data_IF_924039904493
#
_entry.id   IF_924039904493
#
_cell.length_a   1.000
_cell.length_b   1.000
_cell.length_c   1.000
_cell.angle_alpha   90.00
_cell.angle_beta   90.00
_cell.angle_gamma   90.00
#
_symmetry.space_group_name_H-M   'P 1'
#
loop_
_entity.id
_entity.type
_entity.pdbx_description
1 polymer ?
#
# COMPACT_ATOMS: atom_id res chain seq x y z
N UNK A 1 21.99 32.80 -20.00
CA UNK A 1 22.57 32.26 -20.68
C UNK A 1 23.41 31.13 -20.71
N UNK A 2 24.10 29.80 -21.05
CA UNK A 2 23.20 28.58 -20.65
C UNK A 2 23.62 27.55 -19.68
N UNK A 3 22.60 26.88 -19.10
CA UNK A 3 22.31 25.49 -19.58
C UNK A 3 24.08 24.75 -19.15
N UNK A 4 23.48 23.87 -17.65
CA UNK A 4 23.53 22.97 -16.93
C UNK A 4 22.86 22.29 -15.74
N UNK A 5 21.76 22.60 -15.53
CA UNK A 5 20.89 22.27 -14.65
C UNK A 5 19.59 21.36 -14.63
N UNK A 6 20.77 20.10 -15.72
CA UNK A 6 19.92 19.03 -15.91
C UNK A 6 20.39 17.68 -15.51
N UNK A 7 19.28 16.94 -14.38
CA UNK A 7 19.25 15.47 -14.17
C UNK A 7 20.38 15.09 -13.47
N UNK A 8 20.29 16.14 -11.89
CA UNK A 8 20.76 15.10 -10.50
C UNK A 8 19.47 14.21 -10.02
N UNK A 9 20.16 13.15 -10.51
CA UNK A 9 19.21 11.89 -9.93
C UNK A 9 18.93 11.45 -8.83
N UNK A 10 17.89 11.52 -8.07
CA UNK A 10 18.02 11.09 -7.02
C UNK A 10 18.10 9.76 -6.58
N UNK A 11 19.48 9.65 -6.58
CA UNK A 11 19.51 8.14 -6.09
C UNK A 11 19.77 7.86 -4.34
N UNK A 12 18.73 6.76 -4.24
CA UNK A 12 18.55 6.97 -2.57
C UNK A 12 18.95 5.94 -1.91
N UNK A 13 20.16 6.51 -1.14
CA UNK A 13 20.87 6.09 -0.08
C UNK A 13 20.01 4.79 0.81
N UNK A 14 20.86 3.97 1.21
CA UNK A 14 20.93 2.79 1.65
C UNK A 14 19.90 2.73 2.94
N UNK A 15 18.79 2.37 2.91
CA UNK A 15 18.19 2.73 3.82
C UNK A 15 17.95 2.14 5.48
N UNK A 16 19.10 1.29 5.55
CA UNK A 16 19.66 0.67 6.77
C UNK A 16 20.14 2.06 7.54
N UNK A 17 20.28 3.04 6.97
CA UNK A 17 20.61 4.39 8.05
C UNK A 17 19.64 4.94 8.69
N UNK A 18 19.72 5.66 10.10
CA UNK A 18 18.67 6.40 11.07
C UNK A 18 18.04 7.54 9.62
N UNK A 19 19.27 7.99 9.05
CA UNK A 19 19.21 9.03 8.33
C UNK A 19 18.15 9.04 7.01
N UNK A 20 18.49 7.90 6.29
CA UNK A 20 17.06 7.65 5.59
C UNK A 20 16.07 7.43 5.83
N UNK A 21 15.30 6.61 6.69
CA UNK A 21 14.13 6.98 7.78
C UNK A 21 13.81 8.26 8.18
N UNK A 22 14.59 9.27 8.60
CA UNK A 22 14.29 10.33 9.10
C UNK A 22 13.58 11.01 7.50
N UNK A 23 14.60 10.99 6.42
CA UNK A 23 14.37 11.37 5.06
C UNK A 23 13.38 11.17 4.70
N UNK A 24 12.41 9.91 4.90
CA UNK A 24 11.67 9.00 4.32
C UNK A 24 9.71 9.89 5.74
N UNK A 25 10.38 10.19 6.40
CA UNK A 25 9.02 10.88 7.33
C UNK A 25 9.14 12.31 7.03
N UNK A 26 10.12 12.97 6.42
CA UNK A 26 10.21 14.26 6.62
C UNK A 26 9.41 14.52 4.92
N UNK A 27 9.24 13.35 4.11
CA UNK A 27 9.05 13.39 2.54
C UNK A 27 7.15 12.83 2.96
N UNK A 28 6.91 12.37 3.90
CA UNK A 28 6.26 12.16 3.98
C UNK A 28 4.95 13.13 4.55
N UNK A 29 5.62 13.69 5.60
CA UNK A 29 4.93 14.73 6.51
C UNK A 29 5.32 16.03 5.98
N UNK A 30 6.39 16.68 4.92
CA UNK A 30 5.86 17.98 3.81
C UNK A 30 5.53 17.67 3.28
N UNK A 31 5.06 16.31 2.32
CA UNK A 31 4.98 16.42 0.83
C UNK A 31 3.83 15.65 0.90
N UNK A 32 3.38 14.85 1.60
CA UNK A 32 1.79 14.01 1.50
C UNK A 32 1.43 14.83 2.30
N UNK A 33 1.32 14.89 3.91
CA UNK A 33 0.81 15.79 4.94
C UNK A 33 -0.08 17.08 4.05
N UNK A 34 1.20 18.02 3.57
CA UNK A 34 0.59 18.98 2.86
C UNK A 34 -0.39 19.29 1.75
N UNK A 35 0.08 17.98 0.57
CA UNK A 35 -0.66 18.08 -0.39
C UNK A 35 -2.39 17.71 -0.16
N UNK A 36 -2.17 16.40 1.29
CA UNK A 36 -3.57 16.09 1.77
C UNK A 36 -4.47 17.28 2.48
N UNK A 37 -3.56 18.44 3.09
CA UNK A 37 -4.28 19.42 3.69
C UNK A 37 -5.37 19.20 4.86
N UNK A 38 -4.61 17.86 5.89
CA UNK A 38 -5.65 17.57 7.40
C UNK A 38 -6.73 16.87 6.71
N UNK A 39 -7.38 16.25 5.77
CA UNK A 39 -8.38 15.27 5.26
C UNK A 39 -7.54 14.24 4.97
N UNK A 40 -7.10 13.40 5.95
CA UNK A 40 -6.37 12.02 5.43
C UNK A 40 -7.83 11.04 5.15
N UNK A 41 -9.29 11.45 5.16
CA UNK A 41 -10.05 10.32 4.52
C UNK A 41 -10.17 10.07 3.50
N UNK A 42 -9.65 10.69 2.76
CA UNK A 42 -9.17 9.92 1.19
C UNK A 42 -8.20 8.72 1.47
N UNK A 43 -7.06 8.62 2.16
CA UNK A 43 -6.42 7.77 2.44
C UNK A 43 -6.82 6.55 3.76
N UNK A 44 -7.35 6.96 4.66
CA UNK A 44 -7.46 6.70 6.03
C UNK A 44 -8.85 6.34 5.96
N UNK A 45 -9.70 5.05 5.27
CA UNK A 45 -10.73 5.40 6.03
C UNK A 45 -10.86 5.11 7.19
N UNK A 46 -12.34 5.80 7.90
CA UNK A 46 -12.46 6.48 9.41
C UNK A 46 -13.49 6.14 9.57
N UNK A 47 -13.93 5.60 10.46
CA UNK A 47 -15.08 5.69 11.56
C UNK A 47 -15.48 6.78 12.20
N UNK A 48 -16.49 7.52 11.52
CA UNK A 48 -17.45 8.72 12.52
C UNK A 48 -17.91 8.19 13.11
N UNK A 49 -17.63 8.08 14.66
CA UNK A 49 -18.71 7.69 15.37
C UNK A 49 -19.58 8.36 16.10
N UNK A 50 -18.81 9.69 16.45
CA UNK A 50 -19.52 10.85 17.44
C UNK A 50 -20.47 11.69 16.68
N UNK A 51 -21.41 11.73 16.80
CA UNK A 51 -22.59 13.09 16.50
C UNK A 51 -21.66 13.94 16.75
N UNK A 52 -20.83 15.24 15.73
CA UNK A 52 -20.37 16.08 16.78
C UNK A 52 -21.70 17.28 16.09
N UNK A 53 -20.95 18.76 16.67
CA UNK A 53 -21.81 20.13 16.44
C UNK A 53 -22.85 20.12 15.41
N UNK A 54 -23.75 20.30 15.50
CA UNK A 54 -25.14 20.54 14.63
C UNK A 54 -24.53 22.08 14.08
N UNK A 55 -24.17 22.39 12.46
CA UNK A 55 -23.86 23.93 12.13
C UNK A 55 -25.23 23.77 11.21
N UNK A 56 -25.10 25.18 10.74
CA UNK A 56 -26.61 25.57 9.84
C UNK A 56 -25.79 25.28 8.68
N UNK A 57 -27.09 24.47 7.81
CA UNK A 57 -26.29 24.43 5.64
C UNK A 57 -26.31 25.64 5.66
N UNK A 58 -25.37 25.51 4.72
CA UNK A 58 -25.02 26.02 3.45
C UNK A 58 -25.01 25.72 2.06
N UNK A 59 -25.61 26.57 1.13
CA UNK A 59 -25.50 25.44 -0.48
C UNK A 59 -24.20 24.81 -0.90
N UNK A 60 -24.81 24.03 -0.98
CA UNK A 60 -23.75 22.83 -1.12
C UNK A 60 -23.35 21.36 -0.29
N UNK A 61 -23.64 21.97 0.50
CA UNK A 61 -23.42 20.55 1.84
C UNK A 61 -24.49 19.57 1.28
N UNK A 62 -24.03 18.54 1.48
CA UNK A 62 -24.59 17.29 1.60
C UNK A 62 -25.48 16.64 2.48
N UNK A 63 -27.14 16.86 1.63
CA UNK A 63 -28.14 16.93 2.35
C UNK A 63 -28.29 15.77 3.29
N UNK A 64 -27.43 14.40 2.61
CA UNK A 64 -27.84 13.04 3.35
C UNK A 64 -27.31 13.19 4.93
N UNK A 65 -26.45 14.55 4.84
CA UNK A 65 -26.16 14.44 6.26
C UNK A 65 -26.84 15.50 7.37
N UNK A 66 -28.06 16.03 6.82
CA UNK A 66 -28.91 16.69 7.47
C UNK A 66 -29.31 15.60 9.47
N UNK A 67 -28.74 16.85 10.04
CA UNK A 67 -29.26 17.11 11.50
C UNK A 67 -31.07 17.26 11.41
N UNK A 68 -32.14 16.42 10.90
CA UNK A 68 -33.90 16.30 11.61
C UNK A 68 -34.21 16.57 12.86
N UNK A 69 -33.35 16.58 13.94
CA UNK A 69 -33.65 16.67 15.33
C UNK A 69 -33.40 18.12 15.34
N UNK A 70 -32.45 18.31 15.42
CA UNK A 70 -31.66 20.23 15.72
C UNK A 70 -33.12 21.29 14.42
N UNK A 71 -32.46 20.63 13.14
CA UNK A 71 -33.74 21.03 12.23
C UNK A 71 -34.95 20.88 12.78
N UNK A 72 -35.81 20.25 13.52
CA UNK A 72 -37.05 20.38 13.73
C UNK A 72 -36.83 20.95 14.46
N UNK A 73 -36.07 21.61 15.84
CA UNK A 73 -36.42 22.62 17.10
C UNK A 73 -36.26 23.82 16.52
N UNK A 74 -34.91 23.71 15.54
CA UNK A 74 -34.36 25.46 15.42
C UNK A 74 -35.14 26.23 14.24
N UNK A 75 -36.49 25.12 13.25
CA UNK A 75 -36.72 25.44 12.33
C UNK A 75 -35.71 26.16 11.26
N UNK A 76 -34.72 26.08 11.12
CA UNK A 76 -33.16 26.31 10.57
C UNK A 76 -32.85 25.27 10.07
N UNK A 77 -32.07 24.64 9.19
CA UNK A 77 -31.48 23.88 7.84
C UNK A 77 -30.80 23.28 8.81
N UNK A 78 -29.84 22.55 9.67
CA UNK A 78 -28.51 22.01 10.05
C UNK A 78 -28.43 20.72 9.83
N UNK A 79 -27.24 20.67 9.24
CA UNK A 79 -25.93 19.42 8.73
C UNK A 79 -25.41 19.17 9.92
N UNK A 80 -25.09 17.86 10.51
CA UNK A 80 -24.59 17.45 11.53
C UNK A 80 -23.27 17.34 11.21
N UNK A 81 -22.19 17.93 11.65
CA UNK A 81 -20.98 17.62 11.59
C UNK A 81 -20.30 16.39 12.25
N UNK A 82 -19.43 15.72 11.41
CA UNK A 82 -18.96 14.32 12.12
C UNK A 82 -17.78 15.03 12.65
N UNK A 83 -17.67 15.66 13.97
CA UNK A 83 -16.45 15.26 14.89
C UNK A 83 -15.67 13.78 14.40
N UNK A 84 -14.68 13.88 13.66
CA UNK A 84 -14.00 12.53 13.45
C UNK A 84 -12.90 12.72 15.38
N UNK A 85 -14.01 11.68 16.26
CA UNK A 85 -13.13 11.20 17.52
C UNK A 85 -11.96 10.52 16.90
N UNK A 86 -10.63 11.15 17.42
CA UNK A 86 -9.38 10.73 16.45
C UNK A 86 -8.32 9.68 17.41
N UNK A 87 -9.52 8.36 18.22
CA UNK A 87 -9.08 7.25 18.37
C UNK A 87 -8.65 6.24 16.99
N UNK A 88 -8.29 6.18 15.81
CA UNK A 88 -8.21 5.24 14.92
C UNK A 88 -7.23 4.45 15.61
N UNK A 89 -7.53 3.01 16.06
CA UNK A 89 -6.57 2.43 15.60
C UNK A 89 -6.20 1.43 14.28
N UNK A 90 -4.81 1.71 13.65
CA UNK A 90 -4.18 1.68 12.67
C UNK A 90 -3.71 0.00 12.65
N UNK A 91 -4.29 -1.08 12.24
CA UNK A 91 -2.73 -2.30 12.10
C UNK A 91 -2.44 -2.78 11.03
N UNK A 92 -1.09 -2.63 10.61
CA UNK A 92 -0.36 -2.74 9.67
C UNK A 92 0.20 -4.35 9.48
N UNK A 93 -0.27 -5.30 8.67
CA UNK A 93 0.36 -6.18 8.19
C UNK A 93 1.38 -5.63 7.04
N UNK A 94 2.64 -6.34 7.34
CA UNK A 94 3.43 -6.12 6.48
C UNK A 94 4.35 -7.24 6.11
N UNK A 95 4.00 -7.05 4.80
CA UNK A 95 5.13 -8.49 4.04
C UNK A 95 6.17 -8.70 3.79
N UNK A 96 7.38 -9.50 4.45
CA UNK A 96 8.39 -9.16 4.34
C UNK A 96 9.06 -10.65 3.83
N UNK A 97 8.21 -11.21 2.90
CA UNK A 97 8.73 -12.66 2.14
C UNK A 97 9.73 -12.44 1.25
N UNK A 98 10.38 -13.21 0.90
CA UNK A 98 11.84 -13.01 0.24
C UNK A 98 11.48 -12.29 -1.20
N UNK A 99 10.68 -12.47 -1.72
CA UNK A 99 10.10 -11.67 -3.41
C UNK A 99 10.53 -10.29 -3.04
N UNK A 100 10.12 -9.47 -1.94
CA UNK A 100 10.58 -8.25 -2.03
C UNK A 100 11.52 -7.69 -1.60
N UNK A 101 12.68 -8.48 -1.82
CA UNK A 101 14.02 -8.19 -1.45
C UNK A 101 14.87 -8.24 -2.70
N UNK A 102 14.21 -9.23 -3.82
CA UNK A 102 14.66 -9.28 -5.00
C UNK A 102 15.35 -7.86 -5.97
N UNK A 103 16.44 -7.51 -6.07
CA UNK A 103 16.56 -6.32 -7.04
C UNK A 103 16.62 -6.41 -8.24
N UNK A 104 15.69 -4.79 -8.56
CA UNK A 104 15.45 -5.17 -10.05
C UNK A 104 16.34 -3.92 -10.57
N UNK A 105 16.61 -3.29 -11.55
CA UNK A 105 17.18 -2.25 -12.05
C UNK A 105 16.20 -0.93 -11.44
N UNK A 106 15.03 -0.97 -10.81
CA UNK A 106 14.43 -0.05 -9.87
C UNK A 106 14.45 0.06 -8.59
N UNK A 107 15.48 -0.45 -7.87
CA UNK A 107 15.75 -1.45 -6.39
C UNK A 107 14.71 -2.38 -6.37
N UNK A 108 14.44 -2.69 -5.18
CA UNK A 108 13.84 -3.78 -4.51
C UNK A 108 12.25 -3.46 -3.98
N UNK A 109 11.47 -4.05 -3.97
CA UNK A 109 10.04 -3.65 -3.64
C UNK A 109 10.31 -3.33 -2.25
N UNK A 110 11.14 -3.66 -1.17
CA UNK A 110 11.00 -3.79 0.38
C UNK A 110 10.99 -2.22 0.50
N UNK A 111 11.94 -1.14 -0.45
CA UNK A 111 11.80 -0.21 -0.30
C UNK A 111 10.66 0.46 -0.70
N UNK A 112 9.48 0.33 -1.41
CA UNK A 112 7.87 0.54 -1.57
C UNK A 112 7.25 0.55 0.40
N UNK A 113 7.43 -0.30 0.14
CA UNK A 113 7.05 -1.09 1.44
C UNK A 113 7.30 -0.45 2.88
N UNK A 114 8.61 0.10 2.55
CA UNK A 114 8.76 1.17 3.68
C UNK A 114 8.33 2.24 3.55
N UNK A 115 8.36 2.89 2.13
CA UNK A 115 7.53 4.11 1.87
C UNK A 115 5.91 3.96 2.48
N UNK A 116 5.55 2.58 2.26
CA UNK A 116 4.03 2.60 2.49
C UNK A 116 3.90 2.17 3.92
N UNK A 117 4.82 1.55 4.48
CA UNK A 117 4.17 1.73 6.47
C UNK A 117 4.60 3.48 6.71
N UNK A 118 5.88 4.10 6.30
CA UNK A 118 5.85 5.41 6.17
C UNK A 118 4.65 6.20 6.38
N UNK A 119 4.20 5.98 5.30
CA UNK A 119 2.85 6.64 4.83
C UNK A 119 1.53 6.47 5.59
N UNK A 120 1.11 5.70 5.95
CA UNK A 120 0.11 5.06 6.61
C UNK A 120 0.48 5.21 7.97
N UNK A 121 1.96 4.88 8.53
CA UNK A 121 2.10 4.91 9.85
C UNK A 121 2.04 6.26 10.35
N UNK A 122 2.70 7.57 9.56
CA UNK A 122 3.00 9.15 10.15
C UNK A 122 1.35 9.54 9.76
N UNK A 123 0.88 9.24 8.63
CA UNK A 123 -0.53 10.14 8.58
C UNK A 123 -1.09 9.22 9.58
N UNK A 124 -1.09 8.06 10.31
CA UNK A 124 -2.08 7.75 11.20
C UNK A 124 -1.77 8.02 12.61
N UNK A 125 -0.20 8.63 12.75
CA UNK A 125 -0.51 8.71 14.29
C UNK A 125 -0.39 10.17 15.12
N UNK A 126 -1.32 10.83 14.37
CA UNK A 126 -2.06 11.72 14.78
C UNK A 126 -3.09 11.97 15.88
N UNK A 127 -3.44 12.83 16.48
CA UNK A 127 -4.98 12.98 17.83
C UNK A 127 -4.98 11.99 18.45
N UNK A 128 -4.09 11.00 19.58
CA UNK A 128 -4.85 9.37 20.08
C UNK A 128 -4.85 8.70 18.89
N UNK A 129 -4.40 8.42 18.39
CA UNK A 129 -4.64 7.01 17.29
C UNK A 129 -3.40 6.36 17.45
N UNK A 130 -3.39 4.80 17.34
CA UNK A 130 -2.73 3.88 17.52
C UNK A 130 -2.45 3.32 16.21
N UNK A 131 -1.16 2.97 16.42
CA UNK A 131 -0.70 2.30 15.00
C UNK A 131 0.04 0.34 15.82
N UNK A 132 -0.40 -0.20 15.24
CA UNK A 132 0.11 -1.82 15.19
C UNK A 132 0.51 -2.04 14.15
N UNK A 133 1.59 -3.40 14.16
CA UNK A 133 1.97 -3.95 12.96
C UNK A 133 2.06 -5.33 13.37
N UNK A 134 1.72 -6.36 12.29
CA UNK A 134 2.12 -7.86 11.86
C UNK A 134 2.86 -8.07 10.97
N UNK A 135 4.00 -8.23 10.86
CA UNK A 135 4.92 -8.77 10.27
C UNK A 135 5.01 -10.42 10.20
N UNK A 136 5.17 -10.60 8.45
CA UNK A 136 4.95 -12.14 7.81
C UNK A 136 6.38 -12.66 7.76
N UNK A 137 7.01 -14.16 7.81
CA UNK A 137 8.33 -14.03 7.27
C UNK A 137 9.01 -15.37 8.42
N UNK A 138 8.60 -14.95 9.34
CA UNK A 138 9.72 -15.28 10.60
C UNK A 138 8.93 -17.06 11.17
N UNK A 139 8.14 -17.56 10.42
CA UNK A 139 7.03 -18.98 10.62
C UNK A 139 6.29 -18.81 11.42
N UNK A 140 5.79 -17.74 12.06
CA UNK A 140 4.92 -17.35 12.73
C UNK A 140 4.62 -15.92 12.84
N UNK A 141 3.38 -15.28 13.08
CA UNK A 141 3.41 -13.67 12.87
C UNK A 141 3.73 -13.00 13.89
N UNK A 142 4.83 -12.23 13.75
CA UNK A 142 5.10 -11.51 14.94
C UNK A 142 3.79 -10.12 15.20
N UNK A 143 4.08 -9.70 15.93
CA UNK A 143 2.86 -8.82 16.15
C UNK A 143 3.53 -7.58 17.50
N UNK A 144 3.38 -6.85 16.83
CA UNK A 144 3.74 -5.67 17.25
C UNK A 144 2.90 -4.08 17.83
N UNK A 145 2.33 -4.70 19.46
CA UNK A 145 0.97 -3.96 19.74
C UNK A 145 1.20 -2.27 19.15
N UNK A 146 -0.32 -2.37 18.57
CA UNK A 146 -1.05 -0.88 18.77
C UNK A 146 -0.36 0.12 20.14
N UNK A 147 0.56 1.41 19.09
CA UNK A 147 0.88 2.25 20.58
C UNK A 147 0.35 3.91 19.69
N UNK A 148 0.42 4.51 20.08
CA UNK A 148 0.39 6.02 19.70
C UNK A 148 1.89 6.83 19.87
N UNK A 149 2.09 7.83 18.57
CA UNK A 149 3.07 8.99 18.74
C UNK A 149 4.28 8.57 17.55
N UNK A 150 4.81 9.56 16.69
CA UNK A 150 5.94 9.47 15.73
C UNK A 150 7.00 8.60 16.68
N UNK A 151 7.47 8.36 17.49
CA UNK A 151 8.50 7.41 17.55
C UNK A 151 8.05 6.04 18.03
N UNK A 152 6.53 5.62 18.23
CA UNK A 152 6.36 4.63 17.84
C UNK A 152 6.58 4.05 16.39
N UNK A 153 6.12 4.65 15.21
CA UNK A 153 6.01 5.08 13.88
C UNK A 153 7.42 4.16 13.90
N UNK A 154 8.08 4.79 14.22
CA UNK A 154 9.79 5.21 13.45
C UNK A 154 10.50 3.84 14.10
N UNK A 155 9.71 2.80 15.58
CA UNK A 155 10.55 1.98 15.47
C UNK A 155 9.93 1.25 15.15
N UNK A 156 8.38 0.91 14.63
CA UNK A 156 7.99 -0.37 13.55
C UNK A 156 8.90 0.03 12.46
N UNK A 157 8.92 1.09 11.55
CA UNK A 157 9.91 1.11 10.17
C UNK A 157 11.10 0.79 10.82
N UNK A 158 12.05 1.02 11.78
CA UNK A 158 13.61 0.15 12.16
C UNK A 158 12.83 -1.64 12.26
N UNK A 159 12.48 -1.63 12.46
CA UNK A 159 11.73 -3.46 12.79
C UNK A 159 11.65 -4.02 11.59
N UNK A 160 11.08 -3.04 10.44
CA UNK A 160 10.70 -3.75 8.78
C UNK A 160 12.34 -3.56 8.20
N UNK A 161 12.99 -2.29 8.69
CA UNK A 161 14.11 -2.17 7.77
C UNK A 161 15.29 -3.19 7.82
N UNK A 162 15.39 -3.55 9.28
CA UNK A 162 16.27 -4.49 10.03
C UNK A 162 16.10 -6.05 9.67
N UNK A 163 14.58 -6.04 9.24
CA UNK A 163 14.34 -7.36 8.99
C UNK A 163 14.53 -8.43 8.05
N UNK A 164 14.99 -9.33 8.21
CA UNK A 164 16.38 -10.43 6.84
C UNK A 164 14.83 -10.81 6.52
N UNK A 165 14.77 -11.22 5.12
CA UNK A 165 13.44 -12.97 4.39
C UNK A 165 14.34 -13.77 4.93
N UNK A 166 13.52 -14.69 5.32
CA UNK A 166 13.42 -16.44 5.24
C UNK A 166 12.58 -16.76 4.78
N UNK A 167 12.95 -17.98 4.65
CA UNK A 167 11.98 -19.22 4.01
C UNK A 167 11.38 -19.42 4.85
N UNK A 168 9.89 -19.54 4.92
CA UNK A 168 8.87 -20.27 5.90
C UNK A 168 7.74 -21.17 5.47
N UNK A 169 7.17 -21.60 6.16
CA UNK A 169 6.15 -22.34 5.36
C UNK A 169 4.84 -21.79 6.49
N UNK A 170 5.00 -21.21 7.19
CA UNK A 170 3.99 -20.15 8.25
C UNK A 170 4.40 -18.61 8.68
N UNK A 171 2.81 -17.94 9.43
CA UNK A 171 3.47 -16.74 8.88
C UNK A 171 3.39 -16.44 7.68
N UNK A 172 1.95 -16.56 6.56
CA UNK A 172 1.40 -16.08 5.78
C UNK A 172 0.50 -15.33 6.26
N UNK A 173 0.25 -14.36 4.78
CA UNK A 173 -1.22 -13.27 5.26
C UNK A 173 -2.46 -13.69 5.85
N UNK A 174 -2.56 -15.18 5.58
CA UNK A 174 -4.02 -15.59 6.50
C UNK A 174 -3.59 -15.81 7.93
N UNK A 175 -2.33 -16.23 8.33
CA UNK A 175 -1.93 -16.13 10.19
C UNK A 175 -2.31 -15.36 10.43
N UNK A 176 -1.32 -13.88 9.73
CA UNK A 176 -1.54 -12.71 10.25
C UNK A 176 -2.69 -12.02 10.02
N UNK A 177 -3.42 -12.60 9.38
CA UNK A 177 -5.26 -11.40 9.61
C UNK A 177 -5.51 -12.42 11.04
N UNK A 178 -5.27 -13.79 10.78
CA UNK A 178 -6.08 -13.89 12.14
C UNK A 178 -5.27 -13.68 13.82
N UNK A 179 -3.76 -13.24 13.24
CA UNK A 179 -3.32 -12.28 14.76
C UNK A 179 -3.61 -11.34 14.72
N UNK A 180 -4.05 -10.67 13.95
CA UNK A 180 -4.83 -9.04 14.03
C UNK A 180 -6.11 -9.38 14.34
N UNK A 181 -7.18 -10.51 13.87
CA UNK A 181 -8.29 -10.32 14.87
C UNK A 181 -7.99 -10.74 16.48
N UNK A 182 -7.62 -11.25 16.76
CA UNK A 182 -6.76 -11.30 18.23
C UNK A 182 -6.53 -10.02 19.14
N UNK A 183 -5.61 -9.51 18.21
CA UNK A 183 -4.60 -8.44 19.01
C UNK A 183 -5.56 -6.67 18.95
N UNK A 184 -6.56 -6.64 17.33
CA UNK A 184 -7.14 -5.39 17.48
C UNK A 184 -8.30 -5.38 18.28
N UNK A 185 -8.28 -4.60 19.07
CA UNK A 185 -9.82 -4.47 20.14
C UNK A 185 -10.90 -3.75 19.90
N UNK A 186 -10.61 -2.41 18.96
CA UNK A 186 -10.68 -1.43 18.90
C UNK A 186 -11.76 -1.56 17.36
N UNK A 187 -12.66 -1.14 16.59
CA UNK A 187 -12.68 -1.00 15.23
C UNK A 187 -11.83 0.02 14.60
N UNK A 188 -11.11 -0.06 13.65
CA UNK A 188 -10.08 0.49 13.07
C UNK A 188 -9.88 0.01 11.68
N UNK A 189 -8.41 0.66 11.11
CA UNK A 189 -8.47 0.40 10.08
C UNK A 189 -7.02 -0.51 9.66
N UNK A 190 -7.38 -1.81 9.30
CA UNK A 190 -6.40 -3.13 8.77
C UNK A 190 -5.77 -2.51 7.31
N UNK A 191 -4.59 -2.48 7.24
CA UNK A 191 -3.35 -1.91 6.39
C UNK A 191 -2.26 -3.76 6.03
N UNK A 192 -3.08 -3.95 4.88
CA UNK A 192 -2.28 -5.25 4.28
C UNK A 192 -1.18 -4.59 3.42
N UNK A 193 0.09 -4.87 3.38
CA UNK A 193 0.68 -4.52 2.49
C UNK A 193 2.15 -5.46 1.93
N UNK A 194 2.03 -6.21 0.34
CA UNK A 194 2.50 -6.90 0.00
C UNK A 194 2.38 -7.03 -1.43
N UNK A 195 2.95 -7.63 -1.89
CA UNK A 195 3.11 -8.35 -3.53
C UNK A 195 2.02 -8.89 -4.09
N UNK A 196 1.15 -9.79 -2.93
CA UNK A 196 0.22 -10.69 -3.10
C UNK A 196 0.43 -11.75 -3.90
N UNK A 197 1.78 -11.97 -4.13
CA UNK A 197 2.49 -12.89 -5.01
C UNK A 197 2.06 -14.88 -4.68
N UNK A 198 1.89 -14.92 -3.68
CA UNK A 198 1.54 -16.00 -2.59
C UNK A 198 -0.18 -16.45 -3.27
N UNK A 199 -0.66 -17.81 -3.02
CA UNK A 199 -2.25 -18.02 -3.20
C UNK A 199 -3.20 -17.50 -2.45
N UNK A 200 -3.92 -17.39 -2.91
CA UNK A 200 -5.43 -16.40 -2.40
C UNK A 200 -5.88 -17.84 -1.35
N UNK A 201 -5.56 -17.38 -0.27
CA UNK A 201 -6.40 -18.56 1.23
C UNK A 201 -6.20 -17.69 1.79
N UNK A 202 -6.43 -16.09 1.81
CA UNK A 202 -6.89 -15.32 2.89
C UNK A 202 -8.33 -14.33 2.80
N UNK A 203 -8.75 -14.89 1.59
CA UNK A 203 -10.19 -14.58 1.68
C UNK A 203 -10.94 -14.18 2.49
N UNK A 204 -11.05 -15.55 2.75
CA UNK A 204 -11.92 -15.96 3.78
C UNK A 204 -12.09 -14.89 4.93
N UNK A 205 -10.50 -15.05 5.64
CA UNK A 205 -10.27 -14.13 6.82
C UNK A 205 -10.52 -12.80 6.64
N UNK A 206 -9.68 -12.63 5.57
CA UNK A 206 -10.20 -10.99 5.26
C UNK A 206 -11.61 -10.42 5.34
N UNK A 207 -12.54 -11.09 5.18
CA UNK A 207 -13.98 -10.98 4.84
C UNK A 207 -14.37 -10.88 6.25
N UNK A 208 -13.64 -12.00 6.76
CA UNK A 208 -14.35 -11.74 8.36
C UNK A 208 -13.56 -10.82 9.46
N UNK A 209 -12.41 -10.33 9.33
CA UNK A 209 -12.38 -8.97 9.62
C UNK A 209 -12.52 -7.94 8.99
N UNK A 210 -13.13 -7.89 7.62
CA UNK A 210 -14.03 -7.01 7.04
C UNK A 210 -15.35 -6.44 7.97
N UNK A 211 -16.14 -7.74 8.73
CA UNK A 211 -17.31 -6.81 9.32
C UNK A 211 -17.12 -6.06 10.45
N UNK A 212 -15.57 -6.11 10.82
CA UNK A 212 -15.29 -5.00 12.32
C UNK A 212 -13.84 -4.06 11.86
N UNK A 213 -13.70 -4.12 10.64
CA UNK A 213 -12.26 -3.00 10.49
C UNK A 213 -12.72 -2.84 8.82
N UNK A 214 -12.23 -1.78 8.47
CA UNK A 214 -11.81 -1.01 7.61
C UNK A 214 -11.13 -1.79 6.66
N UNK A 215 -10.38 -1.81 5.46
CA UNK A 215 -8.99 -2.35 4.43
C UNK A 215 -8.58 -1.17 3.66
N UNK A 216 -7.22 -1.54 3.63
CA UNK A 216 -5.98 -0.47 2.66
C UNK A 216 -5.79 -2.10 1.80
N UNK A 217 -5.76 -2.14 0.64
CA UNK A 217 -4.56 -3.01 0.35
C UNK A 217 -3.56 -2.37 -0.43
N UNK A 218 -2.34 -2.62 -0.02
CA UNK A 218 -0.98 -1.92 -0.59
C UNK A 218 -0.28 -2.61 -1.17
N UNK A 219 -0.54 -2.88 -2.77
CA UNK A 219 -0.38 -4.04 -3.85
C UNK A 219 0.98 -3.01 -4.34
N UNK A 220 2.44 -4.35 -3.79
CA UNK A 220 4.10 -3.58 -4.47
C UNK A 220 3.79 -4.56 -5.51
N UNK A 221 4.73 -3.71 -6.50
CA UNK A 221 4.94 -4.38 -7.62
C UNK A 221 6.27 -4.37 -8.39
N UNK A 222 6.94 -5.36 -9.12
CA UNK A 222 8.02 -4.54 -9.75
C UNK A 222 7.42 -4.71 -11.26
N UNK A 223 8.13 -4.11 -12.63
CA UNK A 223 7.26 -4.44 -13.93
C UNK A 223 7.71 -5.99 -13.95
N UNK A 224 9.26 -6.59 -13.62
CA UNK A 224 9.53 -7.77 -13.59
C UNK A 224 8.50 -8.84 -13.08
N UNK A 225 7.82 -8.50 -12.18
CA UNK A 225 6.70 -9.42 -11.72
C UNK A 225 5.63 -9.38 -12.69
N UNK A 226 5.58 -8.32 -13.72
CA UNK A 226 4.22 -7.97 -14.50
C UNK A 226 4.82 -8.84 -16.10
N UNK A 227 6.15 -8.69 -16.93
CA UNK A 227 6.72 -9.35 -17.51
C UNK A 227 7.62 -9.89 -17.74
N UNK A 228 8.71 -10.57 -18.09
CA UNK A 228 9.93 -10.94 -18.56
C UNK A 228 10.26 -10.21 -19.76
N UNK A 229 11.73 -9.40 -19.77
CA UNK A 229 11.95 -8.75 -20.93
C UNK A 229 12.95 -10.34 -21.63
N UNK A 230 12.52 -10.01 -23.13
CA UNK A 230 12.89 -11.41 -24.33
C UNK A 230 14.50 -11.07 -23.95
N UNK A 231 15.55 -11.57 -23.25
CA UNK A 231 16.95 -11.21 -23.44
C UNK A 231 17.48 -12.41 -23.53
N UNK A 232 16.63 -14.42 -24.14
CA UNK A 232 17.87 -14.71 -24.48
C UNK A 232 17.78 -15.71 -23.05
N UNK A 233 18.85 -16.49 -23.06
CA UNK A 233 19.30 -17.29 -22.13
C UNK A 233 19.30 -16.48 -20.94
N UNK A 234 18.96 -16.71 -20.03
CA UNK A 234 19.11 -16.29 -18.32
C UNK A 234 18.89 -17.20 -17.14
N UNK A 235 19.69 -17.10 -15.82
CA UNK A 235 19.42 -17.53 -14.67
C UNK A 235 18.15 -16.36 -14.11
N UNK A 236 17.13 -17.45 -13.69
CA UNK A 236 16.13 -17.18 -12.70
C UNK A 236 16.34 -17.93 -11.18
N UNK A 237 16.21 -17.46 -10.69
CA UNK A 237 16.24 -17.63 -9.09
C UNK A 237 14.93 -17.48 -8.46
N UNK A 238 14.00 -18.73 -8.28
CA UNK A 238 12.92 -18.51 -7.01
C UNK A 238 13.59 -17.88 -5.83
N UNK A 239 12.91 -17.43 -5.27
CA UNK A 239 13.33 -16.24 -4.07
C UNK A 239 12.64 -17.06 -3.03
N UNK A 240 11.73 -17.78 -2.79
CA UNK A 240 11.32 -18.61 -1.96
C UNK A 240 11.99 -19.86 -1.91
N UNK A 241 12.31 -20.44 -2.67
CA UNK A 241 12.83 -21.50 -2.68
C UNK A 241 14.11 -22.09 -3.29
N UNK A 242 15.05 -20.72 -3.48
CA UNK A 242 16.77 -20.51 -3.94
C UNK A 242 16.87 -21.26 -5.23
N UNK A 243 15.97 -22.04 -5.88
CA UNK A 243 16.52 -23.17 -6.98
C UNK A 243 16.68 -22.32 -7.93
N UNK A 244 17.02 -22.57 -9.12
CA UNK A 244 17.84 -21.87 -10.19
C UNK A 244 17.47 -22.56 -11.06
N UNK A 245 16.89 -21.94 -11.95
CA UNK A 245 16.68 -22.29 -13.67
C UNK A 245 17.33 -21.46 -14.52
N UNK A 246 18.05 -21.84 -15.51
CA UNK A 246 18.38 -21.42 -16.54
C UNK A 246 17.27 -21.96 -17.84
N UNK A 247 16.71 -20.53 -18.46
CA UNK A 247 16.35 -20.32 -19.44
C UNK A 247 16.79 -19.66 -20.14
N UNK A 248 16.33 -19.96 -21.55
CA UNK A 248 16.24 -19.45 -22.55
C UNK A 248 14.62 -18.48 -23.03
N UNK A 249 14.39 -17.31 -22.38
CA UNK A 249 13.68 -16.19 -22.43
C UNK A 249 12.96 -15.60 -23.94
N UNK A 250 12.71 -16.80 -24.89
CA UNK A 250 11.78 -16.02 -26.19
C UNK A 250 10.72 -15.77 -25.72
N UNK A 251 9.78 -15.14 -27.12
CA UNK A 251 9.03 -14.44 -27.29
C UNK A 251 7.36 -15.22 -26.50
N UNK A 252 7.79 -16.26 -27.02
CA UNK A 252 6.69 -17.55 -26.27
C UNK A 252 6.74 -17.65 -24.62
N UNK A 253 7.62 -17.62 -23.91
CA UNK A 253 8.04 -18.02 -22.57
C UNK A 253 7.22 -16.50 -22.18
N UNK A 254 8.12 -15.28 -23.03
CA UNK A 254 7.65 -14.03 -22.43
C UNK A 254 6.14 -13.41 -22.44
N UNK A 255 5.35 -14.30 -23.21
CA UNK A 255 3.85 -14.10 -23.35
C UNK A 255 3.21 -14.93 -22.38
N UNK A 256 3.67 -16.15 -22.33
CA UNK A 256 3.26 -17.13 -21.56
C UNK A 256 3.48 -16.84 -19.79
N UNK A 257 4.31 -15.97 -19.58
CA UNK A 257 4.95 -15.44 -18.34
C UNK A 257 3.66 -14.18 -18.17
N UNK A 258 3.60 -13.23 -18.86
CA UNK A 258 2.54 -12.17 -18.98
C UNK A 258 1.43 -12.69 -18.57
N UNK A 259 0.97 -13.66 -19.39
CA UNK A 259 -0.52 -14.42 -19.19
C UNK A 259 -0.55 -14.77 -17.64
N UNK A 260 -0.02 -15.75 -17.31
CA UNK A 260 0.15 -16.11 -15.97
C UNK A 260 0.22 -14.99 -14.72
N UNK A 261 1.05 -14.25 -15.09
CA UNK A 261 1.42 -12.70 -13.97
C UNK A 261 0.06 -12.02 -14.35
N UNK A 262 -1.00 -11.83 -15.55
CA UNK A 262 -2.26 -11.02 -15.32
C UNK A 262 -3.09 -12.20 -14.60
N UNK A 263 -3.38 -13.58 -15.02
CA UNK A 263 -3.96 -14.01 -14.34
C UNK A 263 -4.44 -14.02 -12.93
N UNK A 264 -3.12 -14.62 -12.45
CA UNK A 264 -2.74 -14.17 -10.79
C UNK A 264 -3.06 -13.48 -10.39
N UNK A 265 -2.54 -11.86 -11.14
CA UNK A 265 -3.34 -10.31 -10.26
C UNK A 265 -4.40 -10.24 -10.50
N UNK A 266 -5.50 -10.96 -11.91
CA UNK A 266 -6.55 -10.87 -11.77
C UNK A 266 -8.00 -11.35 -10.98
N UNK A 267 -7.11 -12.42 -10.25
CA UNK A 267 -7.16 -13.34 -8.78
C UNK A 267 -7.12 -12.39 -8.07
N UNK A 268 -6.05 -12.04 -7.54
CA UNK A 268 -5.60 -11.35 -6.30
C UNK A 268 -6.42 -10.09 -6.60
N UNK A 269 -6.88 -9.02 -7.40
CA UNK A 269 -7.70 -8.35 -7.28
C UNK A 269 -8.95 -8.61 -7.30
N UNK A 270 -9.71 -9.40 -7.71
CA UNK A 270 -10.89 -10.31 -7.74
C UNK A 270 -10.90 -10.29 -6.54
N UNK A 271 -10.49 -10.67 -5.72
CA UNK A 271 -10.96 -11.26 -4.09
C UNK A 271 -10.44 -10.12 -3.59
N UNK A 272 -9.48 -9.10 -3.62
CA UNK A 272 -9.53 -7.71 -2.76
C UNK A 272 -11.24 -7.10 -3.04
N UNK A 273 -11.77 -7.15 -4.20
CA UNK A 273 -12.87 -6.36 -4.39
C UNK A 273 -13.65 -6.84 -3.86
N UNK A 274 -14.38 -8.54 -3.57
CA UNK A 274 -14.98 -8.79 -3.19
C UNK A 274 -14.98 -8.71 -1.36
N UNK A 275 -13.86 -8.47 -1.36
CA UNK A 275 -13.58 -8.06 0.29
C UNK A 275 -13.87 -6.83 0.36
N UNK A 276 -14.72 -5.87 -0.63
CA UNK A 276 -14.16 -4.65 -0.60
C UNK A 276 -13.28 -3.47 -0.22
N UNK A 277 -12.35 -4.44 -0.50
CA UNK A 277 -10.46 -3.28 0.09
C UNK A 277 -10.34 -2.75 -0.93
N UNK A 278 -10.35 -1.56 -1.17
CA UNK A 278 -9.73 -0.22 -1.71
C UNK A 278 -8.25 -0.99 -1.90
N UNK A 279 -7.47 -0.31 -3.42
CA UNK A 279 -6.05 -1.26 -3.35
C UNK A 279 -5.18 0.14 -4.23
N UNK A 280 -4.14 0.59 -2.91
CA UNK A 280 -2.93 1.00 -3.46
C UNK A 280 -2.07 0.38 -4.04
N UNK A 281 -1.84 0.60 -5.10
CA UNK A 281 -0.99 0.13 -5.88
C UNK A 281 -0.11 0.97 -6.29
N UNK A 282 1.29 0.36 -6.16
CA UNK A 282 2.79 0.80 -6.11
C UNK A 282 3.74 0.41 -6.71
N UNK A 283 4.46 0.96 -7.73
CA UNK A 283 5.39 0.08 -8.34
C UNK A 283 6.88 0.69 -8.28
N UNK A 284 7.59 -0.17 -8.50
CA UNK A 284 9.23 0.40 -8.52
C UNK A 284 9.50 1.40 -9.59
N UNK A 285 8.79 1.10 -10.78
CA UNK A 285 9.14 2.02 -11.70
C UNK A 285 8.65 3.46 -11.60
N UNK A 286 7.74 4.02 -10.64
CA UNK A 286 6.88 5.11 -10.62
C UNK A 286 7.96 5.87 -9.72
N UNK A 287 6.83 6.71 -9.57
CA UNK A 287 7.00 7.83 -8.22
C UNK A 287 5.74 7.51 -7.82
N UNK A 288 5.96 7.02 -6.45
CA UNK A 288 4.93 6.29 -5.56
C UNK A 288 4.43 7.38 -4.70
N UNK A 289 5.02 8.74 -4.70
CA UNK A 289 4.25 9.92 -4.17
C UNK A 289 2.82 10.24 -5.40
N UNK A 290 3.17 9.85 -6.09
CA UNK A 290 2.22 10.86 -7.49
C UNK A 290 1.26 9.37 -6.95
N UNK A 291 1.45 7.94 -6.58
CA UNK A 291 0.42 7.06 -6.97
C UNK A 291 -0.16 7.19 -5.78
N UNK A 292 0.07 7.51 -4.08
CA UNK A 292 -0.38 8.14 -3.14
C UNK A 292 -1.64 9.35 -3.20
N UNK A 293 -0.83 9.95 -4.02
CA UNK A 293 -2.01 11.22 -4.20
C UNK A 293 -3.33 11.19 -4.97
N UNK A 294 -2.96 9.80 -6.44
CA UNK A 294 -3.86 9.91 -7.03
C UNK A 294 -4.88 9.11 -6.42
N UNK A 295 -4.22 7.89 -5.93
CA UNK A 295 -5.20 6.68 -4.89
C UNK A 295 -6.24 7.66 -3.81
N UNK A 296 -5.90 8.95 -3.33
CA UNK A 296 -6.52 9.86 -2.50
C UNK A 296 -7.42 10.60 -3.09
N UNK A 297 -7.05 10.92 -4.72
CA UNK A 297 -7.81 11.89 -5.50
C UNK A 297 -9.29 11.25 -6.11
N UNK A 298 -8.93 9.85 -6.22
CA UNK A 298 -10.37 8.76 -6.59
C UNK A 298 -11.06 8.84 -5.86
N UNK A 299 -10.41 8.73 -4.18
CA UNK A 299 -11.08 8.04 -2.72
C UNK A 299 -12.09 9.26 -2.60
N UNK A 300 -11.94 10.44 -3.00
CA UNK A 300 -12.10 11.91 -2.09
C UNK A 300 -13.43 12.16 -3.14
N UNK A 301 -13.44 11.39 -4.65
CA UNK A 301 -14.64 11.36 -5.43
C UNK A 301 -15.92 10.25 -5.43
N UNK A 302 -15.33 9.55 -3.55
CA UNK A 302 -16.14 9.05 -3.99
C UNK A 302 -15.94 6.89 -4.30
N UNK A 303 -15.08 7.13 -4.85
CA UNK A 303 -14.70 6.06 -5.77
C UNK A 303 -14.05 4.99 -5.21
N UNK A 304 -13.74 3.45 -5.57
CA UNK A 304 -13.42 2.55 -4.89
C UNK A 304 -12.11 1.96 -5.96
N UNK A 305 -10.76 2.80 -5.73
CA UNK A 305 -9.49 2.33 -6.58
C UNK A 305 -9.02 0.74 -5.96
N UNK A 306 -9.15 0.43 -7.61
CA UNK A 306 -9.05 -1.19 -7.82
C UNK A 306 -7.66 -1.68 -8.02
N UNK A 307 -6.79 -1.06 -8.38
CA UNK A 307 -5.58 -1.22 -8.59
C UNK A 307 -4.69 -0.90 -9.96
N UNK A 308 -5.91 -0.89 -10.94
CA UNK A 308 -5.72 -0.53 -12.64
C UNK A 308 -4.60 0.00 -12.59
N UNK A 309 -4.12 0.87 -11.64
CA UNK A 309 -3.11 1.75 -12.73
C UNK A 309 -1.06 1.02 -12.47
N UNK A 310 -1.54 -0.36 -11.54
CA UNK A 310 -0.12 -1.04 -11.67
C UNK A 310 -0.15 -2.05 -13.46
N UNK A 311 -1.06 -1.73 -14.36
CA UNK A 311 -1.35 -1.83 -15.27
C UNK A 311 -0.56 -0.48 -16.43
N UNK A 312 -1.22 0.61 -15.92
CA UNK A 312 -0.70 2.07 -16.56
C UNK A 312 0.56 2.13 -16.81
N UNK A 313 0.69 2.75 -18.21
CA UNK A 313 1.80 2.74 -18.52
C UNK A 313 2.99 1.90 -18.33
N UNK A 314 2.39 0.48 -18.14
CA UNK A 314 3.86 -0.39 -18.98
C UNK A 314 3.93 0.14 -20.68
N UNK A 315 5.37 -0.40 -20.84
CA UNK A 315 5.53 -0.45 -22.13
C UNK A 315 4.78 -1.50 -22.66
N UNK A 316 3.89 -0.64 -23.70
CA UNK A 316 3.61 -1.74 -24.70
C UNK A 316 4.68 -1.77 -25.86
N UNK A 317 4.91 -2.89 -26.12
CA UNK A 317 5.91 -3.99 -26.92
C UNK A 317 5.74 -2.66 -28.16
N UNK A 318 6.51 -1.78 -28.57
CA UNK A 318 6.96 -1.15 -30.25
C UNK A 318 7.61 -2.76 -30.52
N UNK A 319 6.88 -2.99 -31.32
CA UNK A 319 8.07 -4.09 -32.22
C UNK A 319 8.62 -3.36 -33.34
N UNK A 320 10.17 -3.15 -32.75
CA UNK A 320 11.36 -2.48 -33.03
C UNK A 320 12.50 -3.14 -33.32
N UNK A 321 12.33 -4.27 -34.24
CA UNK A 321 13.76 -5.14 -35.33
C UNK A 321 14.32 -3.69 -34.92
N UNK A 322 15.34 -3.08 -34.61
CA UNK A 322 16.52 -2.44 -34.66
C UNK A 322 17.76 -3.44 -35.25
N UNK A 323 17.39 -3.92 -36.49
CA UNK A 323 18.55 -3.82 -37.58
C UNK A 323 19.71 -3.27 -37.51
N UNK A 324 20.25 -4.22 -36.60
CA UNK A 324 22.10 -3.90 -35.92
C UNK A 324 22.60 -4.84 -37.11
N UNK A 325 22.93 -3.46 -38.46
CA UNK A 325 23.13 -3.95 -39.50
C UNK A 325 25.04 -4.31 -39.14
N UNK A 326 25.46 -5.29 -39.69
CA UNK A 326 27.21 -5.52 -39.43
C UNK A 326 27.29 -4.35 -40.59
N UNK A 327 28.66 -3.61 -39.77
CA UNK A 327 30.10 -2.99 -39.92
C UNK A 327 30.77 -4.29 -40.20
#
# INVERSE_FOLDING_TARGET
>A
MNAADAGRRDDPADVSSRAALAQLELLVTRRLDGVLNGDHRGLLPGPGTEPGEARAYEPGDDVRTMDWSVTARTTVPHIRQTIADRELETWLIVDLSPSLDVESRYGTKRRLVEAAVATVGFLSAGGGSQVGMVLTGDGRPRVLRATGGRDHVRRLLDEVARATPRVSSGGLLDDCLHAVRNAARRHGLVVVISDFLSEVNWERSLRVLGTRHEFLAVHVSDPLDIALPAVGAALLQDPNTGEVLELDVDDALAADYRRAAQEQRDRVHSALRRCGAPVLALRTDRDWIRDVIDFVGVRRQGGLPTGDSLTRDLPDDHPGAQEVAPR
#
